data_IF_454097955346
#
_entry.id   IF_454097955346
#
_cell.length_a   1.000
_cell.length_b   1.000
_cell.length_c   1.000
_cell.angle_alpha   90.00
_cell.angle_beta   90.00
_cell.angle_gamma   90.00
#
_symmetry.space_group_name_H-M   'P 1'
#
loop_
_entity.id
_entity.type
_entity.pdbx_description
1 polymer ?
#
# COMPACT_ATOMS: atom_id res chain seq x y z
N UNK A 1 -16.73 12.62 -14.66
CA UNK A 1 -15.71 11.97 -14.39
C UNK A 1 -15.15 13.09 -13.46
N UNK A 2 -14.50 12.59 -12.08
CA UNK A 2 -12.97 13.07 -11.79
C UNK A 2 -11.82 12.78 -12.21
N UNK A 3 -10.86 13.09 -12.55
CA UNK A 3 -9.92 12.74 -13.42
C UNK A 3 -9.37 11.68 -12.13
N UNK A 4 -9.65 11.30 -11.10
CA UNK A 4 -9.79 9.93 -10.13
C UNK A 4 -11.00 9.06 -9.52
N UNK A 5 -11.80 9.05 -11.22
CA UNK A 5 -12.61 8.18 -11.02
C UNK A 5 -13.92 7.58 -10.13
N UNK A 6 -14.16 8.45 -9.02
CA UNK A 6 -15.12 8.46 -8.28
C UNK A 6 -16.16 9.14 -8.29
N UNK A 7 -17.15 8.35 -8.45
CA UNK A 7 -18.76 8.79 -8.84
C UNK A 7 -19.13 8.84 -7.35
N UNK A 8 -20.46 10.16 -7.16
CA UNK A 8 -20.95 10.50 -6.46
C UNK A 8 -22.07 9.56 -5.77
N UNK A 9 -21.74 8.40 -6.05
CA UNK A 9 -23.50 7.78 -6.03
C UNK A 9 -22.70 6.11 -5.48
N UNK A 10 -22.06 5.94 -4.23
CA UNK A 10 -21.84 4.90 -3.03
C UNK A 10 -21.10 3.46 -4.17
N UNK A 11 -20.48 2.54 -3.09
CA UNK A 11 -20.27 1.18 -3.68
C UNK A 11 -21.11 0.70 -4.58
N UNK A 12 -20.67 0.63 -5.53
CA UNK A 12 -20.82 -0.62 -6.65
C UNK A 12 -20.67 -2.12 -6.68
N UNK A 13 -21.85 -2.57 -5.76
CA UNK A 13 -21.75 -4.46 -5.76
C UNK A 13 -21.88 -4.88 -6.75
N UNK A 14 -20.03 -4.77 -7.44
CA UNK A 14 -19.50 -5.57 -8.55
C UNK A 14 -19.45 -6.66 -7.97
N UNK A 15 -19.88 -8.13 -7.83
CA UNK A 15 -19.98 -9.18 -7.47
C UNK A 15 -18.03 -9.48 -7.64
N UNK A 16 -18.03 -9.43 -6.68
CA UNK A 16 -15.95 -10.22 -6.06
C UNK A 16 -15.90 -11.08 -7.02
N UNK A 17 -14.94 -10.87 -8.43
CA UNK A 17 -14.49 -11.78 -8.97
C UNK A 17 -14.11 -12.81 -8.42
N UNK A 18 -14.44 -13.88 -8.72
CA UNK A 18 -13.67 -15.01 -8.04
C UNK A 18 -12.35 -15.90 -8.97
N UNK A 19 -12.25 -15.05 -10.20
CA UNK A 19 -10.95 -14.81 -10.92
C UNK A 19 -9.34 -14.92 -9.71
N UNK A 20 -8.45 -15.38 -9.44
CA UNK A 20 -7.04 -14.95 -8.87
C UNK A 20 -6.31 -13.72 -9.41
N UNK A 21 -6.96 -13.14 -10.34
CA UNK A 21 -6.40 -12.36 -10.94
C UNK A 21 -6.78 -10.62 -11.09
N UNK A 22 -6.39 -9.90 -10.31
CA UNK A 22 -6.26 -8.27 -10.08
C UNK A 22 -5.92 -7.69 -11.35
N UNK A 23 -6.75 -6.17 -11.79
CA UNK A 23 -5.94 -5.90 -12.43
C UNK A 23 -5.35 -4.46 -12.07
N UNK A 24 -3.83 -4.15 -12.39
CA UNK A 24 -3.04 -3.20 -11.51
C UNK A 24 -4.12 -2.34 -10.56
N UNK A 25 -4.76 -1.58 -11.89
CA UNK A 25 -5.09 -0.33 -12.06
C UNK A 25 -6.97 -0.54 -11.25
N UNK A 26 -6.75 -2.19 -10.28
CA UNK A 26 -7.89 -2.68 -9.57
C UNK A 26 -7.33 -2.51 -8.14
N UNK A 27 -5.46 -2.46 -8.46
CA UNK A 27 -5.24 -2.40 -6.68
C UNK A 27 -5.02 -1.04 -6.31
N UNK A 28 -4.50 -0.45 -7.20
CA UNK A 28 -4.19 1.27 -6.97
C UNK A 28 -5.67 1.51 -6.56
N UNK A 29 -5.53 2.75 -6.10
CA UNK A 29 -6.51 3.41 -5.19
C UNK A 29 -7.51 2.81 -4.15
N UNK A 30 -7.31 1.20 -3.53
CA UNK A 30 -7.54 0.32 -2.89
C UNK A 30 -7.35 0.52 -1.48
N UNK A 31 -8.03 0.91 -0.21
CA UNK A 31 -7.73 1.50 0.66
C UNK A 31 -7.03 0.28 1.63
N UNK A 32 -6.20 0.96 1.98
CA UNK A 32 -5.75 -0.04 3.35
C UNK A 32 -5.70 0.12 4.91
N UNK A 33 -6.26 -1.21 5.66
CA UNK A 33 -6.61 -0.81 6.61
C UNK A 33 -5.35 -1.70 8.29
N UNK A 34 -6.43 -0.76 9.19
CA UNK A 34 -5.25 -1.12 10.24
C UNK A 34 -5.88 -3.19 10.82
N UNK A 35 -5.39 -3.31 11.79
CA UNK A 35 -5.86 -4.56 12.56
C UNK A 35 -7.29 -4.20 13.17
N UNK A 36 -8.01 -3.31 13.48
CA UNK A 36 -8.93 -2.77 14.21
C UNK A 36 -10.16 -2.32 12.81
N UNK A 37 -9.48 -2.46 11.65
CA UNK A 37 -10.41 -2.05 10.51
C UNK A 37 -10.54 -0.24 10.23
N UNK A 38 -9.56 0.25 11.18
CA UNK A 38 -9.45 1.55 10.58
C UNK A 38 -9.04 1.49 9.06
N UNK A 39 -9.83 2.58 8.16
CA UNK A 39 -8.38 3.31 7.91
C UNK A 39 -7.91 4.21 7.39
N UNK A 40 -6.15 3.55 6.92
CA UNK A 40 -5.52 4.25 7.25
C UNK A 40 -4.80 4.89 5.90
N UNK A 41 -5.20 4.20 4.66
CA UNK A 41 -4.66 4.78 3.45
C UNK A 41 -5.25 4.53 2.48
N UNK A 42 -4.40 4.78 1.23
CA UNK A 42 -4.64 4.27 -0.11
C UNK A 42 -3.47 3.63 -0.94
N UNK A 43 -3.50 2.85 -1.84
CA UNK A 43 -2.55 1.81 -2.72
C UNK A 43 -2.57 3.14 -3.39
N UNK A 44 -1.03 3.63 -4.25
CA UNK A 44 -0.91 4.72 -5.03
C UNK A 44 -0.53 3.74 -6.14
N UNK A 45 0.48 2.63 -6.33
CA UNK A 45 1.32 2.34 -7.35
C UNK A 45 1.89 1.09 -6.93
N UNK A 46 2.05 -0.14 -7.46
CA UNK A 46 2.72 -1.34 -7.04
C UNK A 46 4.03 -1.01 -7.88
N UNK A 47 5.19 -1.33 -7.05
CA UNK A 47 6.81 -1.92 -7.42
C UNK A 47 7.37 -2.82 -7.52
N UNK A 48 7.36 -3.62 -9.10
CA UNK A 48 7.47 -4.37 -9.87
C UNK A 48 8.60 -4.42 -10.22
N UNK A 49 9.76 -5.93 -9.45
CA UNK A 49 10.96 -6.19 -9.98
C UNK A 49 10.52 -6.22 -11.76
N UNK A 50 11.34 -5.65 -12.22
CA UNK A 50 11.28 -5.90 -13.71
C UNK A 50 11.66 -7.55 -14.53
N UNK A 51 11.97 -7.92 -13.63
CA UNK A 51 13.13 -9.29 -14.46
C UNK A 51 12.01 -10.23 -14.28
N UNK A 52 11.46 -10.30 -12.69
CA UNK A 52 10.81 -11.34 -12.55
C UNK A 52 9.18 -11.08 -12.31
N UNK A 53 9.06 -9.82 -12.92
CA UNK A 53 7.60 -9.38 -12.66
C UNK A 53 6.92 -9.35 -11.19
N UNK A 54 7.43 -9.83 -10.61
CA UNK A 54 6.91 -10.14 -8.94
C UNK A 54 7.12 -8.43 -8.56
N UNK A 55 5.47 -8.13 -7.46
CA UNK A 55 5.26 -7.43 -6.88
C UNK A 55 6.48 -7.26 -5.46
N UNK A 56 7.21 -6.40 -4.88
CA UNK A 56 7.85 -6.73 -4.66
C UNK A 56 7.66 -5.40 -2.91
N UNK A 57 7.46 -4.12 -3.59
CA UNK A 57 6.70 -3.29 -2.82
C UNK A 57 4.83 -2.54 -3.45
N UNK A 58 4.62 -2.08 -2.42
CA UNK A 58 3.48 -1.02 -2.52
C UNK A 58 4.05 0.42 -2.20
N UNK A 59 3.76 1.36 -2.61
CA UNK A 59 3.45 2.89 -2.42
C UNK A 59 2.09 3.42 -1.89
N UNK A 60 1.91 3.70 -0.43
CA UNK A 60 1.01 3.67 0.14
C UNK A 60 0.83 5.02 0.86
N UNK A 61 -0.47 5.97 0.22
CA UNK A 61 -0.14 7.27 0.71
C UNK A 61 -0.93 7.25 1.87
N UNK A 62 -0.65 7.52 2.75
CA UNK A 62 -1.24 8.02 4.34
C UNK A 62 -1.90 8.92 4.15
N UNK A 63 -3.34 9.29 4.26
CA UNK A 63 -3.82 10.72 4.36
C UNK A 63 -4.63 10.63 5.92
N UNK A 64 -5.14 11.66 6.38
CA UNK A 64 -5.41 12.07 7.53
C UNK A 64 -4.93 11.79 8.90
N UNK A 65 -4.28 10.86 9.23
CA UNK A 65 -3.78 10.41 10.38
C UNK A 65 -2.91 11.02 10.93
N UNK A 66 -2.73 12.49 11.18
CA UNK A 66 -2.56 13.60 11.60
C UNK A 66 -2.45 15.10 11.41
N UNK A 67 -3.62 15.30 10.51
CA UNK A 67 -3.90 16.06 10.22
C UNK A 67 -2.76 17.85 9.84
N UNK A 68 -1.69 17.62 9.09
CA UNK A 68 -1.02 17.79 8.11
C UNK A 68 -0.08 17.29 7.51
N UNK A 69 -0.45 17.05 6.49
CA UNK A 69 0.52 16.02 5.21
C UNK A 69 0.07 14.97 4.55
N UNK A 70 0.34 14.57 3.30
CA UNK A 70 0.31 13.82 2.26
C UNK A 70 1.79 12.92 3.04
N UNK A 71 1.72 11.61 3.44
CA UNK A 71 2.84 10.64 3.73
C UNK A 71 3.24 9.63 2.75
N UNK A 72 4.10 9.13 2.15
CA UNK A 72 4.34 8.13 1.14
C UNK A 72 5.14 7.75 1.42
N UNK A 73 4.96 6.00 1.53
CA UNK A 73 5.68 5.21 2.46
C UNK A 73 5.24 4.03 1.59
N UNK A 74 6.68 2.99 1.35
CA UNK A 74 6.83 2.10 0.50
C UNK A 74 7.18 1.12 1.18
N UNK A 75 6.17 0.50 1.51
CA UNK A 75 5.96 -1.12 2.11
C UNK A 75 6.32 -2.63 1.72
N UNK A 76 6.13 -3.40 1.94
CA UNK A 76 6.49 -5.07 1.46
C UNK A 76 5.52 -5.44 1.05
N UNK A 77 5.16 -6.02 -0.22
CA UNK A 77 3.77 -6.29 -0.83
C UNK A 77 3.03 -7.44 0.43
N UNK A 78 4.40 -8.51 0.93
CA UNK A 78 4.17 -9.24 1.53
C UNK A 78 3.28 -9.04 3.35
N UNK A 79 3.92 -7.61 3.31
CA UNK A 79 2.91 -6.87 4.60
C UNK A 79 1.69 -6.52 4.19
N UNK A 80 0.66 -7.06 3.45
CA UNK A 80 -0.32 -6.34 3.09
C UNK A 80 -1.64 -7.67 2.84
N UNK A 81 -2.29 -7.94 3.12
CA UNK A 81 -3.70 -9.16 2.91
C UNK A 81 -4.50 -8.37 2.26
N UNK A 82 -5.39 -9.30 1.01
CA UNK A 82 -6.61 -8.88 1.00
C UNK A 82 -7.85 -9.25 1.53
N UNK A 83 -8.94 -8.66 2.22
CA UNK A 83 -9.47 -8.37 2.71
C UNK A 83 -10.84 -8.61 2.57
N UNK A 84 -11.88 -9.68 1.72
CA UNK A 84 -12.63 -9.56 0.81
C UNK A 84 -13.70 -8.95 1.97
N UNK A 85 -14.26 -9.04 2.71
CA UNK A 85 -15.35 -8.28 3.39
C UNK A 85 -15.16 -6.40 3.53
N UNK A 86 -13.93 -6.25 3.60
CA UNK A 86 -13.57 -4.79 3.68
C UNK A 86 -13.89 -4.27 2.03
N UNK A 87 -13.83 -5.47 0.90
CA UNK A 87 -12.85 -5.08 -0.46
C UNK A 87 -11.50 -4.62 -0.63
N UNK A 88 -10.80 -4.80 0.59
CA UNK A 88 -9.04 -3.83 0.75
C UNK A 88 -8.47 -4.69 1.32
N UNK A 89 -6.90 -3.66 1.38
CA UNK A 89 -5.68 -4.76 2.04
C UNK A 89 -5.97 -4.32 3.35
N UNK A 90 -5.81 -5.48 4.60
CA UNK A 90 -5.02 -5.44 5.61
C UNK A 90 -3.89 -4.99 5.86
N UNK A 91 -3.47 -4.50 7.20
CA UNK A 91 -1.96 -4.80 7.47
C UNK A 91 -1.62 -4.58 8.81
N UNK A 92 -0.95 -5.19 9.62
CA UNK A 92 -0.58 -5.30 11.11
C UNK A 92 0.76 -3.97 11.35
N UNK A 93 0.85 -3.45 10.10
CA UNK A 93 1.82 -2.39 10.47
C UNK A 93 1.29 -0.96 11.17
N UNK A 94 1.88 -0.58 12.01
CA UNK A 94 1.46 0.52 12.88
C UNK A 94 1.90 2.21 12.21
N UNK A 95 0.68 2.86 12.44
CA UNK A 95 1.80 4.18 12.46
C UNK A 95 3.19 4.38 12.48
N UNK A 96 3.70 4.20 13.63
CA UNK A 96 4.73 4.42 14.25
C UNK A 96 6.23 4.17 13.57
N UNK A 97 5.56 2.63 13.13
CA UNK A 97 6.47 1.76 11.77
C UNK A 97 6.40 2.49 11.17
N UNK A 98 5.36 3.23 10.07
CA UNK A 98 5.48 3.76 8.68
C UNK A 98 6.43 4.81 9.06
N UNK A 99 6.51 6.05 10.31
CA UNK A 99 7.15 7.30 10.43
C UNK A 99 8.34 6.64 11.16
N UNK A 100 8.96 5.78 11.10
CA UNK A 100 10.31 5.47 11.08
C UNK A 100 10.78 4.60 9.72
N UNK A 101 9.93 3.93 9.30
CA UNK A 101 10.20 3.39 8.09
C UNK A 101 11.29 4.42 7.16
N UNK A 102 12.26 4.39 6.72
CA UNK A 102 13.02 4.98 5.48
C UNK A 102 11.98 5.23 4.22
N UNK A 103 12.33 6.43 4.14
CA UNK A 103 11.56 7.30 2.64
C UNK A 103 12.34 6.40 1.41
N UNK A 104 11.62 5.78 0.80
CA UNK A 104 12.10 5.02 -0.56
C UNK A 104 12.36 6.82 -1.36
N UNK A 105 11.74 7.65 -1.39
CA UNK A 105 11.63 8.87 -2.28
C UNK A 105 12.95 9.58 -1.96
N UNK A 106 13.45 10.05 -2.22
CA UNK A 106 14.54 11.06 -1.71
C UNK A 106 13.94 12.58 -2.74
N UNK A 107 14.62 13.66 -2.59
CA UNK A 107 13.66 14.83 -3.88
C UNK A 107 13.87 14.56 -5.16
N UNK A 108 14.60 14.31 -5.28
CA UNK A 108 14.84 14.18 -7.15
C UNK A 108 14.80 12.51 -7.55
N UNK A 109 14.39 11.65 -7.09
CA UNK A 109 14.63 10.32 -7.74
C UNK A 109 13.74 9.25 -7.41
N UNK A 110 13.28 8.87 -8.46
CA UNK A 110 11.54 7.78 -8.14
C UNK A 110 12.45 6.52 -8.28
N UNK A 111 13.59 6.16 -7.91
CA UNK A 111 13.63 4.78 -7.02
C UNK A 111 15.01 4.94 -5.97
N UNK A 112 14.90 3.86 -4.45
CA UNK A 112 16.00 4.34 -4.33
C UNK A 112 17.50 3.33 -4.56
N UNK A 113 18.75 4.19 -4.12
CA UNK A 113 19.75 3.85 -4.62
C UNK A 113 19.80 2.39 -3.66
N UNK A 114 20.32 1.16 -3.99
CA UNK A 114 20.47 0.11 -3.72
C UNK A 114 20.91 -0.06 -1.83
N UNK A 115 21.96 1.14 -1.56
CA UNK A 115 22.03 1.23 -0.26
C UNK A 115 20.52 1.25 0.84
N UNK A 116 19.55 2.06 0.32
CA UNK A 116 18.34 2.46 1.08
C UNK A 116 17.54 1.41 1.09
N UNK A 117 17.75 0.78 -0.44
CA UNK A 117 16.38 -0.34 -0.45
C UNK A 117 17.27 -1.53 0.41
N UNK A 118 18.21 -1.92 0.73
CA UNK A 118 18.79 -2.64 1.71
C UNK A 118 18.25 -2.01 2.71
N UNK A 119 18.45 -0.86 3.18
CA UNK A 119 17.75 -0.13 4.59
C UNK A 119 16.52 -0.79 4.90
N UNK A 120 15.85 -0.48 4.04
CA UNK A 120 14.27 -0.81 3.91
C UNK A 120 14.04 -2.18 4.07
N UNK A 121 15.18 -2.84 3.29
CA UNK A 121 14.56 -4.50 3.49
C UNK A 121 14.61 -4.61 4.86
N UNK A 122 16.35 -4.14 5.38
CA UNK A 122 16.41 -4.43 6.90
C UNK A 122 15.15 -4.17 7.85
N UNK A 123 14.83 -2.79 8.01
CA UNK A 123 14.12 -2.52 8.30
C UNK A 123 12.99 -3.36 8.49
N UNK A 124 12.26 -3.73 7.73
CA UNK A 124 10.69 -4.26 7.73
C UNK A 124 11.07 -6.01 8.06
N UNK A 125 12.43 -6.34 7.99
CA UNK A 125 12.51 -7.89 7.80
C UNK A 125 12.00 -8.31 9.85
N UNK A 126 12.10 -7.30 10.55
CA UNK A 126 12.01 -7.11 11.53
C UNK A 126 10.39 -7.35 12.50
N UNK A 127 10.05 -7.39 11.45
CA UNK A 127 8.42 -7.27 11.61
C UNK A 127 7.59 -8.75 11.07
N UNK A 128 6.23 -9.12 11.31
CA UNK A 128 5.97 -10.29 11.10
C UNK A 128 5.30 -9.88 9.89
N UNK A 129 5.32 -10.99 8.93
CA UNK A 129 4.52 -11.55 7.31
C UNK A 129 3.17 -11.21 7.51
N UNK A 130 2.63 -9.74 7.13
CA UNK A 130 0.84 -9.76 7.02
C UNK A 130 0.16 -9.36 8.40
N UNK A 131 -1.00 -9.47 8.32
CA UNK A 131 -1.87 -9.73 9.28
C UNK A 131 -1.83 -11.53 9.36
N UNK A 132 -1.61 -12.49 10.60
CA UNK A 132 -1.89 -13.22 10.65
C UNK A 132 -3.66 -13.72 11.15
#
# INVERSE_FOLDING_TARGET
MLENGFFLWGPTNRLASSHPIIESDRVEGTAVFDRENNPIGTIKRLLIEKASGRVVYVDVTFGGFLGIGVHHHTIPWEKLAYDKELEGYRTDITKAQVQGAPSFYGDDQAWPDPKREQETKDYWRDFPRGPV
#
